data_IF_330511114449
#
_entry.id   IF_330511114449
#
_cell.length_a   1.000
_cell.length_b   1.000
_cell.length_c   1.000
_cell.angle_alpha   90.00
_cell.angle_beta   90.00
_cell.angle_gamma   90.00
#
_symmetry.space_group_name_H-M   'P 1'
#
loop_
_entity.id
_entity.type
_entity.pdbx_description
1 polymer ?
#
# COMPACT_ATOMS: atom_id res chain seq x y z
N UNK A 1 4.51 -5.71 8.46
CA UNK A 1 5.27 -4.67 7.87
C UNK A 1 4.47 -3.98 6.57
N UNK A 2 2.98 -4.59 6.73
CA UNK A 2 2.27 -3.50 6.14
C UNK A 2 1.96 -1.69 6.62
N UNK A 3 2.15 -2.04 8.33
CA UNK A 3 1.90 -0.89 8.87
C UNK A 3 3.38 0.30 8.89
N UNK A 4 4.20 -0.38 7.96
CA UNK A 4 5.65 0.07 8.20
C UNK A 4 6.06 0.55 6.51
N UNK A 5 5.08 0.70 6.10
CA UNK A 5 5.61 1.11 4.11
C UNK A 5 5.63 2.51 4.38
N UNK A 6 4.81 3.34 5.15
CA UNK A 6 5.25 4.79 4.72
C UNK A 6 6.47 5.25 5.37
N UNK A 7 7.16 4.38 6.08
CA UNK A 7 8.43 5.08 6.77
C UNK A 7 9.25 4.08 5.56
N UNK A 8 9.22 3.01 4.73
CA UNK A 8 9.69 2.66 3.57
C UNK A 8 9.78 3.64 2.38
N UNK A 9 9.07 3.94 2.11
CA UNK A 9 8.62 5.06 1.15
C UNK A 9 9.41 6.55 1.51
N UNK A 10 9.03 6.77 2.87
CA UNK A 10 9.88 7.97 3.43
C UNK A 10 11.62 8.02 3.32
N UNK A 11 11.78 6.40 3.54
CA UNK A 11 13.55 6.24 3.36
C UNK A 11 13.91 5.68 2.20
N UNK A 12 13.46 5.87 0.90
CA UNK A 12 13.59 5.63 -0.14
C UNK A 12 13.85 7.24 -0.99
N UNK A 13 14.04 8.17 -0.22
CA UNK A 13 14.51 9.78 -0.54
C UNK A 13 15.81 10.11 0.10
N UNK A 14 16.56 10.82 -0.40
CA UNK A 14 17.55 10.95 -0.04
C UNK A 14 18.98 10.10 -0.51
N UNK A 15 19.80 10.59 0.35
CA UNK A 15 21.12 9.42 0.35
C UNK A 15 20.70 8.31 1.30
N UNK A 16 21.11 7.24 1.51
CA UNK A 16 21.07 5.79 2.39
C UNK A 16 22.25 6.21 3.14
N UNK A 17 22.12 6.33 4.83
CA UNK A 17 23.38 5.79 5.95
C UNK A 17 22.87 3.77 5.97
N UNK A 18 23.85 3.56 6.35
CA UNK A 18 23.91 2.32 6.54
C UNK A 18 23.25 1.40 7.13
N UNK A 19 22.16 2.44 8.08
CA UNK A 19 21.22 1.51 9.04
C UNK A 19 19.63 1.89 8.15
N UNK A 20 19.59 2.84 7.23
CA UNK A 20 18.72 2.98 6.22
C UNK A 20 19.08 2.20 5.17
N UNK A 21 19.90 2.13 5.01
CA UNK A 21 20.42 0.64 3.77
C UNK A 21 19.38 -0.59 4.46
N UNK A 22 20.19 -1.19 5.78
CA UNK A 22 19.58 -2.32 6.65
C UNK A 22 18.50 -2.18 6.57
N UNK A 23 17.58 -1.20 6.84
CA UNK A 23 16.24 -1.31 7.10
C UNK A 23 15.45 -1.30 5.93
N UNK A 24 15.98 -0.90 4.57
CA UNK A 24 15.50 -1.11 3.29
C UNK A 24 15.19 -2.39 2.68
N UNK A 25 16.64 -3.09 3.29
CA UNK A 25 16.69 -4.44 2.79
C UNK A 25 15.87 -5.33 3.13
N UNK A 26 15.91 -5.11 4.63
CA UNK A 26 14.52 -5.67 5.14
C UNK A 26 13.23 -5.91 5.10
N UNK A 27 13.21 -4.27 4.30
CA UNK A 27 12.01 -4.12 4.10
C UNK A 27 11.28 -4.74 2.66
N UNK A 28 12.49 -4.55 1.64
CA UNK A 28 12.05 -5.21 0.55
C UNK A 28 11.77 -7.22 0.53
N UNK A 29 12.85 -7.20 1.64
CA UNK A 29 13.28 -9.04 1.55
C UNK A 29 11.47 -9.15 2.19
N UNK A 30 10.98 -8.59 3.40
CA UNK A 30 9.21 -9.17 3.20
C UNK A 30 8.01 -9.34 2.19
N UNK A 31 8.39 -7.82 1.80
CA UNK A 31 7.21 -7.48 0.60
C UNK A 31 7.63 -8.69 -0.14
N UNK A 32 8.98 -8.86 -0.59
CA UNK A 32 9.20 -9.98 -1.56
C UNK A 32 8.65 -11.86 -0.91
N UNK A 33 9.40 -12.08 0.22
CA UNK A 33 8.13 -12.97 0.70
C UNK A 33 6.95 -13.21 1.05
N UNK A 34 6.50 -11.97 0.97
CA UNK A 34 4.90 -12.03 1.19
C UNK A 34 4.16 -11.37 -0.09
N UNK A 35 5.18 -11.87 -1.14
CA UNK A 35 4.69 -11.62 -2.73
C UNK A 35 3.57 -10.66 -2.63
N UNK A 36 3.64 -9.19 -1.87
CA UNK A 36 3.16 -8.45 -2.09
C UNK A 36 1.67 -8.34 -1.46
N UNK A 37 1.12 -9.65 -1.17
CA UNK A 37 -0.45 -9.56 -1.49
C UNK A 37 -0.50 -11.04 -0.15
N UNK A 38 0.67 -11.43 0.56
CA UNK A 38 0.14 -12.36 1.57
C UNK A 38 0.25 -11.79 2.86
N UNK A 39 -0.98 -11.78 3.65
CA UNK A 39 -0.92 -11.41 5.32
C UNK A 39 0.32 -12.44 6.34
N UNK A 40 0.76 -11.86 7.40
CA UNK A 40 1.44 -12.86 8.01
C UNK A 40 0.93 -13.98 8.11
N UNK A 41 2.23 -15.36 8.69
CA UNK A 41 1.78 -16.66 9.06
C UNK A 41 1.79 -16.49 10.15
N UNK A 42 2.06 -15.80 10.87
CA UNK A 42 2.40 -15.90 12.51
C UNK A 42 1.21 -15.23 13.43
N UNK A 43 0.69 -15.66 14.47
CA UNK A 43 0.12 -15.19 15.43
C UNK A 43 -0.16 -14.04 15.35
N UNK A 44 1.03 -13.55 16.16
CA UNK A 44 1.20 -11.63 16.81
C UNK A 44 0.40 -11.07 15.44
N UNK A 45 0.64 -10.99 14.24
CA UNK A 45 0.23 -10.44 13.23
C UNK A 45 -0.99 -11.35 12.12
N UNK A 46 -2.17 -11.99 13.16
CA UNK A 46 -3.35 -12.35 12.62
C UNK A 46 -3.85 -11.27 11.47
N UNK A 47 -4.53 -9.71 12.01
CA UNK A 47 -5.17 -8.90 11.65
C UNK A 47 -4.17 -8.53 10.39
N UNK A 48 -2.79 -9.31 9.76
CA UNK A 48 -2.99 -8.52 8.77
C UNK A 48 -3.60 -10.06 7.03
N UNK A 49 -3.60 -10.94 7.74
CA UNK A 49 -4.80 -12.13 7.31
C UNK A 49 -5.57 -11.62 6.58
N UNK A 50 -6.56 -11.17 8.04
CA UNK A 50 -7.46 -10.44 8.44
C UNK A 50 -8.04 -8.99 6.73
N UNK A 51 -6.99 -8.61 6.81
CA UNK A 51 -6.29 -7.25 5.77
C UNK A 51 -6.15 -7.44 4.56
N UNK A 52 -5.15 -8.68 4.18
CA UNK A 52 -5.42 -9.14 3.00
C UNK A 52 -6.12 -9.23 1.43
N UNK A 53 -7.20 -10.06 1.93
CA UNK A 53 -8.01 -9.68 0.91
C UNK A 53 -8.27 -8.58 -0.08
N UNK A 54 -8.56 -7.23 1.17
CA UNK A 54 -8.42 -5.93 1.24
C UNK A 54 -7.47 -5.23 0.21
N UNK A 55 -6.07 -5.55 0.21
CA UNK A 55 -4.77 -5.07 -0.33
C UNK A 55 -5.02 -5.15 -1.38
N UNK A 56 -5.45 -6.41 -2.45
CA UNK A 56 -5.81 -6.34 -3.73
C UNK A 56 -6.84 -5.43 -4.21
N UNK A 57 -7.81 -4.66 -3.54
CA UNK A 57 -8.38 -3.52 -3.98
C UNK A 57 -7.45 -1.81 -3.58
N UNK A 58 -6.92 -1.44 -4.66
CA UNK A 58 -6.36 -0.03 -4.20
C UNK A 58 -7.54 0.90 -4.31
N UNK A 59 -7.24 1.58 -3.14
CA UNK A 59 -8.17 2.63 -2.53
C UNK A 59 -7.26 3.89 -2.81
N UNK A 60 -7.53 4.44 -2.74
CA UNK A 60 -7.73 6.51 -2.54
C UNK A 60 -8.34 7.14 -1.86
N UNK A 61 -7.65 8.65 -0.68
CA UNK A 61 -5.92 8.27 -0.26
C UNK A 61 -5.81 7.10 0.33
N UNK A 62 -4.61 7.22 0.52
CA UNK A 62 -3.91 5.88 1.38
C UNK A 62 -3.09 6.36 2.03
N UNK A 63 -3.76 6.93 3.29
CA UNK A 63 -3.03 7.76 4.30
C UNK A 63 -2.02 6.54 5.06
N UNK A 64 -2.62 5.58 5.61
CA UNK A 64 -1.84 4.87 6.38
C UNK A 64 -2.80 3.13 5.67
N UNK A 65 -3.30 2.90 4.72
CA UNK A 65 -3.73 2.02 4.27
C UNK A 65 -2.69 1.51 2.92
N UNK A 66 -2.19 -0.17 3.29
CA UNK A 66 -1.73 -0.53 1.90
C UNK A 66 -2.70 -0.98 0.82
N UNK A 67 -2.22 -1.44 -0.60
CA UNK A 67 -2.50 -1.93 -1.48
C UNK A 67 -1.45 -2.31 -2.29
N UNK A 68 -1.82 -3.83 -2.67
CA UNK A 68 -0.54 -4.35 -3.51
C UNK A 68 0.29 -3.14 -4.74
N UNK A 69 -0.76 -2.30 -5.32
CA UNK A 69 0.26 -1.12 -6.00
C UNK A 69 1.04 -0.66 -5.14
N UNK A 70 0.47 -0.12 -4.39
CA UNK A 70 1.40 0.96 -3.16
C UNK A 70 2.75 -0.31 -3.14
N UNK A 71 2.74 -1.79 -2.98
CA UNK A 71 3.71 -2.50 -2.05
C UNK A 71 4.55 -2.74 -3.49
N UNK A 72 3.75 -2.93 -4.77
CA UNK A 72 5.09 -3.05 -5.87
C UNK A 72 5.71 -1.64 -6.36
N UNK A 73 4.97 -0.64 -6.21
CA UNK A 73 5.21 0.52 -6.57
C UNK A 73 6.91 0.92 -5.46
N UNK A 74 6.67 1.06 -4.70
CA UNK A 74 7.89 0.81 -3.23
C UNK A 74 9.01 -0.20 -3.40
N UNK A 75 8.42 -1.48 -3.85
CA UNK A 75 9.69 -2.00 -4.11
C UNK A 75 10.49 -2.38 -5.46
N UNK A 76 9.52 -1.17 -6.37
CA UNK A 76 10.25 -1.16 -7.69
C UNK A 76 10.78 -0.09 -7.31
N UNK A 77 10.48 1.43 -6.61
CA UNK A 77 12.12 2.45 -6.56
C UNK A 77 12.66 2.01 -6.34
N UNK A 78 12.68 0.83 -4.62
CA UNK A 78 14.15 0.14 -4.14
C UNK A 78 15.01 -0.63 -5.02
N UNK A 79 14.35 -1.51 -6.11
CA UNK A 79 15.13 -1.73 -6.62
C UNK A 79 15.60 -0.70 -7.53
N UNK A 80 15.25 -0.01 -8.42
CA UNK A 80 16.03 1.27 -9.32
C UNK A 80 17.14 1.64 -8.15
N UNK A 81 16.71 1.83 -6.76
CA UNK A 81 17.51 2.82 -6.31
C UNK A 81 18.49 1.86 -6.07
N UNK A 82 18.55 0.68 -5.36
CA UNK A 82 19.68 -0.39 -4.95
C UNK A 82 20.15 -1.28 -5.92
N UNK A 83 19.74 -1.18 -7.19
CA UNK A 83 20.29 -1.90 -8.11
C UNK A 83 19.62 -3.59 -8.01
N UNK A 84 19.37 -3.72 -6.71
CA UNK A 84 19.03 -5.46 -6.46
C UNK A 84 17.40 -5.65 -7.82
N UNK A 85 18.05 -7.05 -7.71
CA UNK A 85 16.58 -8.18 -9.20
C UNK A 85 15.49 -7.73 -7.75
N UNK A 86 14.15 -7.78 -8.43
CA UNK A 86 12.87 -8.39 -7.41
C UNK A 86 12.97 -9.79 -8.10
N UNK A 87 12.51 -10.71 -7.57
CA UNK A 87 12.30 -11.91 -8.09
C UNK A 87 10.95 -12.06 -8.71
N UNK A 88 10.90 -12.36 -9.92
CA UNK A 88 9.80 -12.47 -10.82
C UNK A 88 8.45 -13.11 -9.97
N UNK A 89 8.25 -14.20 -9.39
CA UNK A 89 7.39 -14.95 -8.74
C UNK A 89 6.86 -14.16 -7.43
N UNK A 90 7.66 -13.28 -7.04
CA UNK A 90 7.38 -11.79 -5.83
C UNK A 90 6.45 -11.38 -6.21
N UNK A 91 6.29 -10.89 -7.71
CA UNK A 91 5.50 -9.98 -8.33
C UNK A 91 4.55 -10.45 -9.15
N UNK A 92 4.53 -11.27 -9.88
CA UNK A 92 3.36 -12.02 -10.91
C UNK A 92 2.31 -12.04 -10.46
N UNK A 93 2.22 -12.46 -9.26
CA UNK A 93 0.19 -12.59 -9.07
C UNK A 93 -0.50 -11.30 -8.79
N UNK A 94 0.93 -10.34 -8.28
CA UNK A 94 -0.16 -9.05 -8.48
C UNK A 94 0.20 -8.28 -9.89
N UNK A 95 0.98 -8.48 -10.40
CA UNK A 95 1.45 -8.38 -11.98
C UNK A 95 -0.18 -8.31 -12.66
N UNK A 96 -0.66 -9.85 -12.67
CA UNK A 96 -1.43 -10.22 -13.74
C UNK A 96 -2.77 -9.62 -12.70
N UNK A 97 -3.03 -9.55 -11.78
CA UNK A 97 -3.89 -9.00 -10.83
C UNK A 97 -4.57 -7.53 -11.36
N UNK A 98 -3.32 -6.81 -11.42
CA UNK A 98 -3.79 -5.57 -11.55
C UNK A 98 -3.38 -5.12 -13.13
N UNK A 99 -3.15 -5.72 -13.88
CA UNK A 99 -3.31 -5.81 -15.05
C UNK A 99 -4.79 -6.18 -15.85
N UNK A 100 -5.17 -7.40 -15.23
CA UNK A 100 -6.38 -7.71 -15.52
C UNK A 100 -7.47 -6.95 -15.09
N UNK A 101 -7.22 -6.17 -13.89
CA UNK A 101 -8.17 -5.19 -13.04
C UNK A 101 -8.22 -3.91 -14.01
N UNK A 102 -7.30 -3.39 -14.59
CA UNK A 102 -7.12 -2.55 -15.35
C UNK A 102 -6.51 -2.21 -16.79
N UNK A 103 -7.26 -3.17 -17.46
CA UNK A 103 -6.45 -3.86 -19.07
C UNK A 103 -6.62 -2.44 -19.96
N UNK A 104 -7.12 -1.27 -19.65
CA UNK A 104 -6.89 0.27 -20.33
C UNK A 104 -5.67 1.02 -19.33
N UNK A 105 -5.25 0.62 -18.62
CA UNK A 105 -4.04 1.17 -17.90
C UNK A 105 -4.59 1.88 -16.96
N UNK A 106 -6.17 2.36 -16.74
CA UNK A 106 -6.74 3.53 -15.77
C UNK A 106 -6.98 2.79 -14.20
N UNK A 107 -6.44 3.21 -13.55
CA UNK A 107 -6.72 2.51 -12.25
C UNK A 107 -7.59 3.53 -11.52
N UNK A 108 -8.80 2.32 -11.14
CA UNK A 108 -10.19 2.94 -10.48
C UNK A 108 -9.76 2.45 -8.69
N UNK A 109 -10.37 3.30 -8.20
CA UNK A 109 -10.69 3.07 -6.88
C UNK A 109 -11.71 2.18 -6.30
N UNK A 110 -11.38 1.13 -5.51
CA UNK A 110 -12.08 -0.70 -5.38
C UNK A 110 -12.48 -0.69 -3.86
N UNK A 111 -11.90 0.49 -3.12
CA UNK A 111 -12.30 0.51 -1.70
C UNK A 111 -12.71 1.99 -1.55
N UNK A 112 -13.17 2.19 -0.42
CA UNK A 112 -13.16 3.10 0.39
C UNK A 112 -12.47 2.88 2.02
N UNK A 113 -11.01 3.29 2.03
CA UNK A 113 -10.10 3.10 2.96
C UNK A 113 -10.56 3.74 3.91
N UNK A 114 -11.27 4.16 4.67
CA UNK A 114 -12.47 4.58 5.67
C UNK A 114 -13.75 4.38 5.92
N UNK A 115 -13.98 3.42 5.38
CA UNK A 115 -15.18 2.37 5.63
C UNK A 115 -15.39 1.43 6.89
N UNK A 116 -16.38 2.36 8.01
CA UNK A 116 -15.53 1.41 9.30
C UNK A 116 -14.74 2.18 10.02
N UNK A 117 -14.17 2.57 10.52
CA UNK A 117 -13.49 3.45 11.45
C UNK A 117 -14.62 3.91 12.68
N UNK A 118 -14.19 3.14 13.85
CA UNK A 118 -14.43 4.29 15.06
C UNK A 118 -13.10 4.87 15.58
N UNK A 119 -13.31 5.91 15.45
CA UNK A 119 -11.94 6.39 16.21
C UNK A 119 -11.93 7.14 17.64
N UNK A 120 -11.13 7.12 18.53
CA UNK A 120 -11.00 7.17 19.99
C UNK A 120 -10.92 8.68 20.11
N UNK A 121 -12.37 8.99 20.78
CA UNK A 121 -12.77 10.75 21.56
C UNK A 121 -12.45 10.48 22.10
N UNK A 122 -12.15 12.08 23.04
CA UNK A 122 -12.31 12.55 24.42
C UNK A 122 -13.53 13.23 24.43
N UNK A 123 -14.19 12.48 25.98
CA UNK A 123 -15.66 13.08 26.67
C UNK A 123 -15.57 14.14 27.46
N UNK A 124 -16.05 14.70 27.35
CA UNK A 124 -15.96 16.28 28.39
C UNK A 124 -15.68 15.64 29.81
N UNK A 125 -16.29 14.25 30.00
CA UNK A 125 -15.85 13.57 31.53
C UNK A 125 -13.93 13.42 31.28
N UNK A 126 -13.49 13.24 30.08
CA UNK A 126 -12.36 13.05 30.34
C UNK A 126 -11.65 11.54 30.13
N UNK A 127 -12.86 11.15 29.87
CA UNK A 127 -12.98 9.19 29.42
C UNK A 127 -12.48 9.33 27.90
N UNK A 128 -11.95 8.35 27.07
CA UNK A 128 -11.84 8.03 26.04
C UNK A 128 -12.77 6.73 25.35
N UNK A 129 -13.55 7.12 24.53
CA UNK A 129 -14.61 6.38 23.56
C UNK A 129 -14.18 6.19 22.32
N UNK A 130 -14.96 5.12 21.57
CA UNK A 130 -14.51 4.63 20.42
C UNK A 130 -16.22 4.99 20.12
N UNK A 131 -15.69 6.14 18.87
CA UNK A 131 -16.80 7.40 18.26
C UNK A 131 -17.02 6.92 16.92
N UNK A 132 -17.85 7.05 15.80
CA UNK A 132 -17.85 6.69 14.56
C UNK A 132 -16.80 8.06 13.92
N UNK A 133 -15.78 7.71 12.91
CA UNK A 133 -14.55 8.92 12.96
C UNK A 133 -15.28 9.72 11.81
N UNK A 134 -15.55 10.92 11.73
CA UNK A 134 -15.78 12.14 11.20
C UNK A 134 -15.29 11.98 9.50
N UNK A 135 -15.38 12.29 8.52
CA UNK A 135 -15.44 12.17 7.28
C UNK A 135 -15.46 13.86 6.91
N UNK A 136 -15.03 14.37 5.63
CA UNK A 136 -14.24 15.54 5.14
C UNK A 136 -14.68 15.62 3.49
N UNK A 137 -15.60 16.66 2.88
CA UNK A 137 -15.51 16.53 1.73
C UNK A 137 -14.57 16.19 0.83
N UNK A 138 -13.31 16.60 0.77
CA UNK A 138 -12.57 16.00 -0.05
C UNK A 138 -12.00 14.36 0.14
N UNK A 139 -12.09 14.33 1.42
CA UNK A 139 -11.91 12.64 1.59
C UNK A 139 -13.05 11.86 0.71
N UNK A 140 -14.65 12.16 0.48
CA UNK A 140 -15.25 11.48 -0.03
C UNK A 140 -15.47 11.85 -1.18
N UNK A 141 -15.14 12.93 -1.66
CA UNK A 141 -15.17 13.41 -3.10
C UNK A 141 -13.78 12.72 -4.12
N UNK A 142 -12.64 12.18 -3.29
CA UNK A 142 -11.60 11.27 -3.68
C UNK A 142 -11.07 9.94 -3.55
N UNK A 143 -12.26 9.57 -3.33
CA UNK A 143 -12.24 7.93 -2.77
C UNK A 143 -13.88 7.01 -3.00
N UNK A 144 -14.47 7.89 -4.11
CA UNK A 144 -15.49 7.05 -4.95
C UNK A 144 -15.18 6.04 -5.32
N UNK A 145 -15.82 4.96 -5.41
CA UNK A 145 -15.51 3.52 -5.70
C UNK A 145 -16.06 3.19 -7.28
N UNK A 146 -15.16 2.94 -8.36
CA UNK A 146 -15.51 2.94 -9.34
C UNK A 146 -14.57 4.16 -10.73
N UNK A 147 -14.69 5.27 -9.46
CA UNK A 147 -13.58 6.42 -10.56
C UNK A 147 -12.65 6.12 -10.72
N UNK A 148 -12.12 6.74 -11.48
CA UNK A 148 -10.73 6.90 -11.90
C UNK A 148 -9.74 7.97 -10.98
N UNK A 149 -8.80 6.98 -10.63
CA UNK A 149 -7.89 7.92 -9.92
C UNK A 149 -6.53 8.37 -10.46
N UNK A 150 -6.67 10.08 -11.04
CA UNK A 150 -4.97 9.89 -11.42
C UNK A 150 -3.87 9.98 -10.81
N UNK A 151 -3.81 9.85 -9.66
CA UNK A 151 -3.13 9.23 -8.88
C UNK A 151 -2.62 8.08 -8.69
N UNK A 152 -3.35 7.10 -8.81
CA UNK A 152 -3.36 5.30 -8.65
C UNK A 152 -2.46 5.42 -10.21
N UNK A 153 -3.20 5.90 -11.71
CA UNK A 153 -3.00 5.45 -12.91
C UNK A 153 -1.97 6.43 -12.95
N UNK A 154 -1.04 7.49 -12.27
CA UNK A 154 0.24 8.28 -12.70
C UNK A 154 1.28 6.92 -12.42
N UNK A 155 0.81 6.23 -10.90
CA UNK A 155 1.59 5.40 -9.98
C UNK A 155 1.66 3.93 -11.08
N UNK A 156 0.35 3.38 -11.43
CA UNK A 156 0.75 2.33 -12.39
C UNK A 156 1.44 2.13 -13.39
N UNK A 157 1.25 3.26 -14.15
CA UNK A 157 2.30 3.62 -15.43
C UNK A 157 3.36 3.34 -15.10
N UNK A 158 4.07 4.31 -14.36
CA UNK A 158 5.16 4.55 -14.26
C UNK A 158 6.42 3.49 -13.50
N UNK A 159 5.26 2.27 -13.02
CA UNK A 159 5.55 1.05 -12.16
C UNK A 159 5.79 0.29 -13.21
N UNK A 160 4.89 -0.26 -13.87
CA UNK A 160 4.50 -1.03 -15.44
C UNK A 160 5.64 -0.93 -15.75
N UNK A 161 5.83 0.57 -16.68
CA UNK A 161 6.99 1.09 -17.25
C UNK A 161 8.29 0.74 -16.59
N UNK A 162 8.69 0.86 -15.57
CA UNK A 162 9.70 0.44 -15.05
C UNK A 162 10.32 -1.24 -14.39
N UNK A 163 9.11 -1.48 -14.60
CA UNK A 163 9.27 -3.06 -14.38
C UNK A 163 9.63 -4.01 -15.97
N UNK A 164 9.58 -3.13 -17.48
CA UNK A 164 9.66 -3.53 -18.74
C UNK A 164 10.85 -3.47 -19.14
N UNK A 165 11.93 -2.62 -18.40
CA UNK A 165 13.20 -2.00 -18.61
C UNK A 165 14.09 -3.16 -18.51
#
# INVERSE_FOLDING_TARGET
>A
MVGTIAPFEAMLLGEWSPEQRAFLERGAAFLIGRQLSRGSDTVFNAAEREAAPAWQLPCFPRLYFYDVLRGLSALVRWSERSGAAIPDEAIDGVMTHLTEAFPDGIVRVQRRSFERPNTLARRADGTWQREPASRFPLLEATSVVGEPSEALTREWNRTYQALRR
#
